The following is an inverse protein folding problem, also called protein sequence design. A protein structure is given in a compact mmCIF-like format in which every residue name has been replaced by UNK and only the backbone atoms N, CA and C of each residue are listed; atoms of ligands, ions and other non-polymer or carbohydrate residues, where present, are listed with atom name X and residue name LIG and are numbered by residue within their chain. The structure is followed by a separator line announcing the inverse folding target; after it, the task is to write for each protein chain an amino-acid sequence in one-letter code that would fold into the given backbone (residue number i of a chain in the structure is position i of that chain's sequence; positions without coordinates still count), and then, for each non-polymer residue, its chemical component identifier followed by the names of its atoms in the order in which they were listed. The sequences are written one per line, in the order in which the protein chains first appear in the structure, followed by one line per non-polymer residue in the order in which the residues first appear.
data_IF_416727522990
#
_entry.id   IF_416727522990
#
_cell.length_a   1.000
_cell.length_b   1.000
_cell.length_c   1.000
_cell.angle_alpha   90.00
_cell.angle_beta   90.00
_cell.angle_gamma   90.00
#
_symmetry.space_group_name_H-M   'P 1'
#
loop_
_entity.id
_entity.type
_entity.pdbx_description
1 polymer ?
#
# COMPACT_ATOMS: atom_id res chain seq x y z
N UNK A 1 6.54 -9.10 7.83
CA UNK A 1 6.75 -8.33 8.75
C UNK A 1 6.37 -7.12 9.65
N UNK A 2 4.81 -6.70 9.19
CA UNK A 2 4.25 -5.85 10.48
C UNK A 2 4.21 -6.33 11.65
N UNK A 3 5.10 -6.94 12.45
CA UNK A 3 5.80 -8.12 13.40
C UNK A 3 5.59 -6.57 14.62
N UNK A 4 5.81 -5.86 14.17
CA UNK A 4 6.27 -5.08 15.65
C UNK A 4 6.13 -3.70 15.54
N UNK A 5 6.08 -2.95 16.15
CA UNK A 5 5.75 -0.94 16.49
C UNK A 5 7.15 -1.06 15.73
N UNK A 6 8.22 -1.70 16.53
CA UNK A 6 9.15 -1.03 15.90
C UNK A 6 9.94 -1.69 14.78
N UNK A 7 9.13 -2.68 14.17
CA UNK A 7 9.30 -2.62 12.51
C UNK A 7 8.72 -2.02 12.05
N UNK A 8 7.56 -1.40 12.17
CA UNK A 8 6.72 -0.70 11.62
C UNK A 8 7.33 0.96 11.33
N UNK A 9 7.90 1.14 12.43
CA UNK A 9 8.21 2.77 12.87
C UNK A 9 10.07 2.82 11.91
N UNK A 10 10.61 1.72 12.08
CA UNK A 10 11.68 1.15 11.22
C UNK A 10 11.92 1.55 9.85
N UNK A 11 10.64 0.68 9.02
CA UNK A 11 10.24 0.88 7.51
C UNK A 11 9.73 2.20 7.41
N UNK A 12 8.84 2.46 7.85
CA UNK A 12 8.47 4.02 7.53
C UNK A 12 10.11 5.36 7.83
N UNK A 13 10.50 4.89 8.78
CA UNK A 13 11.99 6.17 8.77
C UNK A 13 12.82 5.95 7.54
N UNK A 14 12.90 4.20 7.22
CA UNK A 14 14.11 3.98 5.96
C UNK A 14 13.16 4.44 4.61
N UNK A 15 11.86 4.46 4.77
CA UNK A 15 11.06 4.91 3.52
C UNK A 15 10.87 6.06 3.34
N UNK A 16 11.23 7.40 4.49
CA UNK A 16 10.80 8.38 4.30
C UNK A 16 12.75 8.87 3.73
N UNK A 17 13.35 8.55 4.24
CA UNK A 17 14.76 8.67 4.20
C UNK A 17 14.99 8.06 2.45
N UNK A 18 15.09 7.09 2.32
CA UNK A 18 15.17 7.03 1.01
C UNK A 18 14.43 7.67 -0.53
N UNK A 19 13.21 8.13 0.41
CA UNK A 19 12.57 9.24 -0.65
C UNK A 19 12.50 10.45 -0.50
N UNK A 20 13.42 11.07 0.60
CA UNK A 20 13.87 12.17 0.48
C UNK A 20 15.29 12.14 -0.39
N UNK A 21 16.46 11.37 -0.41
CA UNK A 21 17.33 11.33 -1.12
C UNK A 21 17.12 11.08 -2.50
N UNK A 22 15.78 10.64 -2.74
CA UNK A 22 15.68 10.58 -4.04
C UNK A 22 15.22 11.23 -4.91
N UNK A 23 14.39 12.44 -4.10
CA UNK A 23 13.78 13.40 -4.18
C UNK A 23 15.14 14.26 -4.99
N UNK A 24 16.28 14.61 -3.79
CA UNK A 24 17.21 15.39 -3.73
C UNK A 24 18.30 14.73 -5.02
N UNK A 25 18.16 13.25 -5.19
CA UNK A 25 19.14 13.10 -6.04
C UNK A 25 18.63 13.35 -7.81
N UNK A 26 17.62 13.29 -8.18
CA UNK A 26 16.81 13.60 -9.10
C UNK A 26 16.71 13.43 -10.38
N UNK A 27 17.35 12.27 -10.56
CA UNK A 27 17.64 11.43 -11.64
C UNK A 27 16.03 10.96 -12.21
N UNK A 28 15.85 10.48 -13.17
CA UNK A 28 15.10 10.20 -14.28
C UNK A 28 14.28 9.74 -13.15
N UNK A 29 12.85 9.84 -13.22
CA UNK A 29 11.97 8.74 -12.30
C UNK A 29 11.76 9.00 -11.05
N UNK A 30 13.20 9.56 -10.22
CA UNK A 30 13.15 9.24 -8.77
C UNK A 30 12.10 10.58 -7.99
N UNK A 31 11.74 11.81 -8.06
CA UNK A 31 11.20 12.17 -7.75
C UNK A 31 10.02 11.55 -8.01
N UNK A 32 9.27 10.93 -8.70
CA UNK A 32 8.05 10.32 -8.85
C UNK A 32 8.01 9.27 -7.89
N UNK A 33 8.85 8.41 -7.98
CA UNK A 33 8.86 7.13 -7.05
C UNK A 33 8.74 8.11 -5.70
N UNK A 34 9.71 8.97 -5.48
CA UNK A 34 9.66 9.94 -3.74
C UNK A 34 8.36 10.36 -3.66
N UNK A 35 7.82 10.94 -4.50
CA UNK A 35 6.66 11.14 -4.48
C UNK A 35 5.47 10.39 -4.06
N UNK A 36 5.28 9.46 -4.70
CA UNK A 36 4.25 8.21 -4.91
C UNK A 36 4.93 7.43 -3.70
N UNK A 37 6.05 6.83 -3.17
CA UNK A 37 5.93 6.49 -1.68
C UNK A 37 6.43 7.19 -0.47
N UNK A 38 6.31 8.66 -0.74
CA UNK A 38 5.83 9.28 0.81
C UNK A 38 4.81 9.00 0.42
N UNK A 39 3.74 8.82 0.17
CA UNK A 39 2.16 9.07 0.46
C UNK A 39 2.17 7.35 0.96
N UNK A 40 2.82 6.46 0.24
CA UNK A 40 2.34 4.79 0.45
C UNK A 40 3.23 4.54 1.96
N UNK A 41 4.37 5.44 2.01
CA UNK A 41 5.06 4.83 3.89
C UNK A 41 4.30 5.04 4.13
N UNK A 42 3.85 6.26 4.53
CA UNK A 42 2.77 6.39 5.83
C UNK A 42 1.40 5.59 6.53
N UNK A 43 1.56 4.82 5.49
CA UNK A 43 0.88 3.28 5.99
C UNK A 43 1.50 2.48 7.43
N UNK A 44 2.76 3.06 6.87
CA UNK A 44 3.69 1.76 8.59
C UNK A 44 3.66 3.05 9.20
N UNK A 45 3.14 4.12 9.17
CA UNK A 45 3.31 4.95 10.57
C UNK A 45 1.94 4.73 10.99
N UNK A 46 0.87 4.65 10.29
CA UNK A 46 -0.83 4.04 10.51
C UNK A 46 -0.41 2.71 11.15
N UNK A 47 0.25 1.91 10.80
CA UNK A 47 0.18 0.36 11.49
C UNK A 47 1.11 0.95 12.84
N UNK A 48 2.10 1.38 12.92
CA UNK A 48 2.84 2.03 14.26
C UNK A 48 2.01 2.60 15.33
N UNK A 49 0.81 3.00 15.07
CA UNK A 49 0.29 3.56 16.09
C UNK A 49 -0.95 2.30 16.13
N UNK A 50 -1.23 1.61 15.25
CA UNK A 50 -2.13 0.70 15.67
C UNK A 50 -1.18 -0.32 16.58
N UNK A 51 -0.08 -0.80 16.65
CA UNK A 51 0.36 -1.22 17.40
C UNK A 51 0.51 -1.21 18.90
N UNK A 52 0.99 0.16 19.04
CA UNK A 52 1.18 1.15 20.31
C UNK A 52 -0.17 0.92 21.15
N UNK A 53 -1.28 0.53 20.53
CA UNK A 53 -2.48 0.54 21.63
C UNK A 53 -3.50 -0.99 20.75
N UNK A 54 -2.80 -1.71 21.33
CA UNK A 54 -3.70 -3.09 21.48
C UNK A 54 -4.81 -3.64 22.02
N UNK A 55 -4.83 -2.52 23.47
CA UNK A 55 -5.92 -2.61 24.15
C UNK A 55 -7.11 -2.62 23.59
N UNK A 56 -7.17 -1.40 22.02
CA UNK A 56 -8.05 -0.75 21.53
C UNK A 56 -8.59 0.45 22.97
N UNK A 57 -7.55 1.20 22.73
CA UNK A 57 -8.23 2.51 23.55
C UNK A 57 -7.94 3.62 22.85
N UNK A 58 -8.73 4.29 21.76
CA UNK A 58 -9.06 5.16 20.74
C UNK A 58 -7.82 5.28 19.80
N UNK A 59 -6.86 4.98 19.79
CA UNK A 59 -5.66 5.30 19.20
C UNK A 59 -5.61 4.84 18.01
N UNK A 60 -5.40 3.12 17.84
CA UNK A 60 -6.03 1.83 17.12
C UNK A 60 -6.81 2.07 16.53
N UNK A 61 -8.00 2.56 16.91
CA UNK A 61 -9.56 2.40 16.35
C UNK A 61 -9.57 3.58 15.18
N UNK A 62 -8.46 5.07 15.48
CA UNK A 62 -8.53 5.78 14.91
C UNK A 62 -7.32 6.21 13.23
N UNK A 63 -6.47 4.77 13.89
CA UNK A 63 -5.23 5.04 12.62
C UNK A 63 -5.83 3.83 12.12
N UNK A 64 -6.94 2.38 12.61
CA UNK A 64 -7.37 1.56 11.40
C UNK A 64 -8.62 2.60 10.67
N UNK A 65 -8.93 3.38 10.82
CA UNK A 65 -10.37 4.52 10.21
C UNK A 65 -9.18 4.96 9.14
N UNK A 66 -8.49 5.53 9.82
CA UNK A 66 -7.00 6.58 8.88
C UNK A 66 -6.79 5.46 7.74
N UNK A 67 -6.42 4.16 7.81
CA UNK A 67 -5.70 3.76 7.14
C UNK A 67 -6.81 2.91 6.12
N UNK A 68 -8.05 2.77 6.43
CA UNK A 68 -9.10 2.39 5.08
C UNK A 68 -8.60 3.44 4.22
N UNK A 69 -9.10 4.78 4.54
CA UNK A 69 -9.23 6.18 3.37
C UNK A 69 -7.70 6.28 2.78
N UNK A 70 -6.50 5.88 3.38
CA UNK A 70 -5.02 6.04 3.10
C UNK A 70 -5.56 4.99 1.58
N UNK A 71 -5.38 3.35 2.04
CA UNK A 71 -5.68 2.33 1.03
C UNK A 71 -6.77 2.51 -0.09
N UNK A 72 -8.19 3.37 0.17
CA UNK A 72 -8.69 3.53 -0.99
C UNK A 72 -8.33 4.88 -1.89
N UNK A 73 -7.21 5.51 -1.41
CA UNK A 73 -6.89 6.39 -1.46
C UNK A 73 -5.81 6.61 -2.69
N UNK A 74 -5.05 5.38 -2.63
CA UNK A 74 -3.38 4.86 -3.29
C UNK A 74 -3.84 4.48 -4.38
N UNK A 75 -4.87 4.26 -5.62
CA UNK A 75 -5.15 4.13 -6.58
C UNK A 75 -5.34 5.90 -7.31
N UNK A 76 -5.78 6.39 -6.71
CA UNK A 76 -6.02 8.03 -6.93
C UNK A 76 -4.54 8.89 -6.86
N UNK A 77 -3.66 8.38 -5.82
CA UNK A 77 -2.65 9.14 -5.60
C UNK A 77 -1.49 8.70 -6.88
N UNK A 78 -1.52 7.30 -6.76
CA UNK A 78 -0.78 7.05 -8.24
C UNK A 78 -0.82 7.49 -9.47
N UNK A 79 -2.33 7.65 -10.33
CA UNK A 79 -2.66 7.73 -11.24
C UNK A 79 -2.32 9.57 -10.86
N UNK A 80 -2.83 10.47 -10.21
CA UNK A 80 -2.33 11.54 -9.80
C UNK A 80 -0.76 12.33 -10.20
N UNK A 81 -0.34 11.44 -9.44
CA UNK A 81 1.26 11.68 -9.81
C UNK A 81 2.14 10.86 -11.20
N UNK A 82 1.11 10.03 -11.92
CA UNK A 82 1.46 9.64 -13.01
C UNK A 82 0.80 10.61 -13.83
N UNK A 83 -0.09 11.29 -13.64
CA UNK A 83 -1.02 12.56 -14.49
C UNK A 83 -0.11 13.42 -14.36
N UNK A 84 0.58 14.29 -13.47
CA UNK A 84 1.69 15.18 -13.07
C UNK A 84 2.90 15.11 -13.79
N UNK A 85 3.93 13.87 -13.69
CA UNK A 85 4.93 13.81 -14.31
C UNK A 85 4.29 13.13 -15.93
N UNK A 86 3.59 12.72 -16.28
CA UNK A 86 3.56 13.04 -17.79
C UNK A 86 3.04 13.99 -18.48
N UNK A 87 2.79 15.12 -17.84
CA UNK A 87 1.95 16.57 -18.00
C UNK A 87 0.76 16.11 -18.64
N UNK A 88 -0.24 15.72 -17.94
CA UNK A 88 -1.31 15.16 -18.47
C UNK A 88 -2.01 14.33 -19.59
N UNK A 89 -0.57 13.53 -19.74
CA UNK A 89 -0.71 12.90 -21.00
C UNK A 89 -0.74 11.38 -20.79
N UNK A 90 -1.43 10.73 -20.27
CA UNK A 90 -1.77 9.38 -20.10
C UNK A 90 -2.73 8.51 -20.92
N UNK A 91 -2.28 7.21 -21.23
CA UNK A 91 -2.73 6.53 -21.93
C UNK A 91 -4.24 6.45 -21.58
N UNK A 92 -4.96 5.84 -22.32
CA UNK A 92 -6.68 6.02 -22.84
C UNK A 92 -6.92 4.84 -21.33
N UNK A 93 -6.12 3.84 -21.47
CA UNK A 93 -6.31 2.21 -20.88
C UNK A 93 -6.35 2.65 -18.57
N UNK A 94 -5.51 3.57 -18.63
CA UNK A 94 -5.12 4.07 -17.15
C UNK A 94 -6.45 4.90 -16.66
N UNK A 95 -7.29 5.84 -17.42
CA UNK A 95 -8.72 6.14 -17.18
C UNK A 95 -9.74 5.04 -17.07
N UNK A 96 -9.70 4.31 -18.41
CA UNK A 96 -10.65 3.27 -18.04
C UNK A 96 -10.22 2.01 -16.50
N UNK A 97 -9.25 1.87 -16.19
CA UNK A 97 -8.40 1.20 -14.96
C UNK A 97 -9.28 1.87 -13.62
N UNK A 98 -9.74 3.18 -13.88
CA UNK A 98 -9.56 4.35 -12.84
C UNK A 98 -11.07 4.14 -12.76
N UNK A 99 -11.80 4.34 -13.98
CA UNK A 99 -13.13 4.15 -13.85
C UNK A 99 -13.72 2.75 -13.08
N UNK A 100 -12.94 2.04 -13.54
CA UNK A 100 -13.32 0.23 -13.04
C UNK A 100 -13.22 -0.12 -11.79
N UNK A 101 -12.13 0.61 -11.19
CA UNK A 101 -11.34 0.52 -9.71
C UNK A 101 -12.86 1.48 -9.35
N UNK A 102 -13.10 2.58 -9.31
CA UNK A 102 -14.29 3.46 -8.83
C UNK A 102 -15.36 2.41 -8.81
N UNK A 103 -15.65 2.24 -9.69
CA UNK A 103 -17.28 1.14 -9.83
C UNK A 103 -17.17 0.00 -8.81
N UNK A 104 -16.05 -0.45 -8.55
CA UNK A 104 -16.02 -1.93 -7.78
C UNK A 104 -15.74 -1.90 -6.65
N UNK A 105 -15.36 -0.57 -6.36
CA UNK A 105 -14.62 -0.11 -4.79
C UNK A 105 -15.83 0.48 -3.98
N UNK A 106 -16.50 1.39 -5.05
CA UNK A 106 -17.37 2.56 -4.16
C UNK A 106 -18.44 1.89 -3.50
N UNK A 107 -19.07 0.57 -3.88
CA UNK A 107 -20.61 -0.21 -3.30
C UNK A 107 -20.06 -0.73 -1.74
N UNK A 108 -18.05 -1.08 -2.03
CA UNK A 108 -17.91 -1.71 -0.79
C UNK A 108 -17.23 -0.07 0.16
N UNK A 109 -16.67 0.33 0.01
CA UNK A 109 -16.42 1.78 0.78
C UNK A 109 -17.75 1.89 1.26
N UNK A 110 -19.34 2.02 0.88
CA UNK A 110 -20.31 2.51 1.78
C UNK A 110 -21.17 1.44 2.21
N UNK A 111 -20.66 -0.02 1.81
CA UNK A 111 -21.55 -0.83 2.87
C UNK A 111 -20.47 -1.23 3.76
N UNK A 112 -19.05 -1.30 3.75
CA UNK A 112 -18.43 -2.38 4.80
C UNK A 112 -17.55 -1.46 5.43
N UNK A 113 -17.82 -0.04 5.57
CA UNK A 113 -17.37 0.96 6.91
C UNK A 113 -17.51 0.39 7.77
N UNK A 114 -16.91 -0.37 9.13
CA UNK A 114 -17.44 -0.33 10.39
C UNK A 114 -16.80 0.83 11.14
N UNK A 115 -17.62 1.32 11.75
CA UNK A 115 -17.02 2.15 13.18
C UNK A 115 -16.09 1.63 14.50
N UNK A 116 -14.81 2.37 14.70
CA UNK A 116 -14.40 2.21 15.74
C UNK A 116 -14.12 0.68 16.34
N UNK A 117 -13.17 0.02 14.63
CA UNK A 117 -12.76 -1.37 14.85
C UNK A 117 -11.22 -1.10 15.01
N UNK A 118 -10.35 -1.82 15.41
CA UNK A 118 -9.08 -2.40 15.78
C UNK A 118 -8.63 -3.33 15.06
N UNK A 119 -7.27 -3.10 14.67
CA UNK A 119 -6.34 -4.04 13.76
C UNK A 119 -5.65 -4.54 14.87
N UNK A 120 -6.08 -6.06 14.75
CA UNK A 120 -5.32 -6.76 15.89
C UNK A 120 -4.49 -7.84 14.99
N UNK A 121 -3.25 -7.94 15.81
CA UNK A 121 -2.36 -9.22 15.71
C UNK A 121 -3.41 -10.61 14.95
N UNK A 122 -3.34 -11.76 13.98
CA UNK A 122 -3.52 -12.81 14.23
C UNK A 122 -3.18 -13.98 15.15
N UNK A 123 -4.74 -14.31 15.80
CA UNK A 123 -4.63 -15.35 17.17
C UNK A 123 -3.70 -16.43 16.72
N UNK A 124 -3.06 -16.97 15.51
CA UNK A 124 -2.56 -18.34 15.25
C UNK A 124 -0.66 -17.51 15.28
N UNK A 125 -0.13 -16.40 15.22
CA UNK A 125 0.74 -15.93 14.88
C UNK A 125 1.21 -14.09 15.32
N UNK A 126 1.81 -14.17 15.94
CA UNK A 126 1.75 -12.86 16.53
C UNK A 126 2.78 -11.87 15.12
N UNK A 127 2.11 -12.21 14.14
CA UNK A 127 2.82 -11.45 13.14
C UNK A 127 1.87 -11.19 11.60
N UNK A 128 1.75 -9.92 11.87
CA UNK A 128 1.32 -9.24 11.02
C UNK A 128 -0.43 -8.71 11.55
N UNK A 129 -1.09 -7.46 11.44
CA UNK A 129 -2.10 -6.85 11.70
C UNK A 129 -3.24 -7.18 10.31
N UNK A 130 -3.93 -7.93 11.33
CA UNK A 130 -5.24 -7.98 10.45
C UNK A 130 -5.98 -6.46 10.57
N UNK A 131 -6.30 -5.73 9.39
CA UNK A 131 -6.89 -4.68 8.96
C UNK A 131 -8.71 -4.77 9.52
N UNK A 132 -9.10 -5.04 9.93
CA UNK A 132 -10.79 -5.26 10.32
C UNK A 132 -11.42 -3.69 10.64
N UNK A 133 -11.20 -3.30 8.88
CA UNK A 133 -12.01 -2.36 8.64
C UNK A 133 -13.30 -2.57 8.05
N UNK A 134 -13.69 -3.61 7.62
CA UNK A 134 -14.56 -4.03 6.95
C UNK A 134 -15.67 -5.51 7.38
N UNK A 135 -16.93 -5.24 7.26
CA UNK A 135 -17.87 -6.86 7.97
C UNK A 135 -17.45 -8.13 7.20
N UNK A 136 -17.05 -7.94 6.00
CA UNK A 136 -16.62 -9.45 5.31
C UNK A 136 -15.50 -8.88 4.65
N UNK A 137 -14.86 -10.49 3.90
CA UNK A 137 -13.63 -10.38 3.34
C UNK A 137 -14.11 -9.50 1.53
N UNK A 138 -13.04 -8.25 1.15
CA UNK A 138 -12.69 -7.90 -0.34
C UNK A 138 -13.33 -9.30 -1.14
N UNK A 139 -13.75 -9.33 -2.42
CA UNK A 139 -13.32 -10.22 -3.40
C UNK A 139 -11.99 -10.07 -3.96
N UNK A 140 -11.58 -11.35 -3.71
CA UNK A 140 -10.10 -11.28 -4.75
C UNK A 140 -9.81 -10.37 -5.88
N UNK A 141 -10.79 -10.19 -6.71
CA UNK A 141 -10.69 -9.17 -8.04
C UNK A 141 -10.66 -7.75 -7.62
N UNK A 142 -11.39 -7.33 -6.31
CA UNK A 142 -11.42 -6.13 -6.08
C UNK A 142 -9.97 -5.67 -5.40
N UNK A 143 -8.94 -7.13 -4.63
CA UNK A 143 -7.90 -6.34 -4.39
C UNK A 143 -7.09 -6.70 -5.82
N UNK A 144 -7.57 -7.46 -6.58
CA UNK A 144 -6.35 -7.90 -7.90
C UNK A 144 -6.92 -6.16 -8.56
N UNK A 145 -7.95 -5.30 -9.18
CA UNK A 145 -8.33 -4.54 -9.91
C UNK A 145 -7.65 -3.29 -8.82
N UNK A 146 -7.46 -3.26 -7.36
CA UNK A 146 -6.78 -2.33 -6.58
C UNK A 146 -5.48 -2.31 -7.05
N UNK A 147 -4.75 -3.65 -7.25
CA UNK A 147 -3.12 -3.75 -7.44
C UNK A 147 -2.81 -3.29 -8.63
N UNK A 148 -3.83 -3.49 -9.79
CA UNK A 148 -3.65 -2.69 -11.19
C UNK A 148 -3.80 -1.38 -11.02
N UNK A 149 -4.70 -0.64 -10.68
CA UNK A 149 -4.72 0.81 -10.30
C UNK A 149 -3.73 1.40 -9.85
N UNK A 150 -2.87 0.67 -8.46
CA UNK A 150 -1.94 0.96 -8.48
C UNK A 150 -0.59 1.16 -9.15
N UNK A 151 -0.56 -0.29 -9.82
CA UNK A 151 0.89 -0.32 -10.64
C UNK A 151 0.96 0.39 -11.85
N UNK A 152 -0.15 -0.30 -12.88
CA UNK A 152 -0.02 -0.02 -14.06
C UNK A 152 0.39 1.71 -14.41
N UNK A 153 -0.40 2.67 -13.38
CA UNK A 153 0.42 3.93 -14.04
C UNK A 153 1.99 4.19 -13.98
N UNK A 154 2.42 3.54 -13.38
CA UNK A 154 4.20 3.14 -13.57
C UNK A 154 4.95 3.15 -14.88
N UNK A 155 3.80 2.31 -15.70
CA UNK A 155 4.31 1.80 -16.59
C UNK A 155 4.34 3.10 -17.82
N UNK A 156 4.01 4.73 -17.27
CA UNK A 156 4.37 5.80 -18.65
C UNK A 156 4.88 6.55 -17.79
N UNK A 157 6.23 5.80 -16.41
CA UNK A 157 7.12 5.95 -16.31
C UNK A 157 8.25 5.89 -17.78
N UNK A 158 9.55 6.98 -18.12
CA UNK A 158 10.16 7.21 -19.09
C UNK A 158 11.01 6.43 -19.29
N UNK A 159 11.75 5.87 -17.97
CA UNK A 159 12.50 4.43 -18.17
C UNK A 159 11.73 3.59 -16.64
N UNK A 160 12.14 2.40 -16.76
CA UNK A 160 12.38 1.31 -15.73
C UNK A 160 10.77 0.95 -15.25
N UNK A 161 9.40 1.72 -15.58
CA UNK A 161 8.27 1.85 -15.31
C UNK A 161 7.68 -0.06 -15.45
N UNK A 162 8.30 -0.46 -16.34
CA UNK A 162 7.99 -2.05 -16.52
C UNK A 162 8.16 -2.68 -15.34
N UNK A 163 9.75 -2.16 -14.48
CA UNK A 163 10.51 -2.96 -13.74
C UNK A 163 9.62 -2.27 -12.34
N UNK A 164 9.38 -1.22 -11.78
CA UNK A 164 8.28 -0.91 -10.79
C UNK A 164 6.91 -1.58 -10.90
N UNK A 165 5.93 -1.45 -12.16
CA UNK A 165 5.09 -2.42 -12.00
C UNK A 165 5.47 -3.57 -11.44
N UNK A 166 6.31 -4.87 -12.04
CA UNK A 166 5.88 -5.66 -11.76
C UNK A 166 6.58 -5.78 -10.20
N UNK A 167 7.54 -5.03 -10.17
CA UNK A 167 7.87 -5.28 -8.46
C UNK A 167 6.37 -4.97 -7.63
N UNK A 168 5.75 -4.18 -7.93
CA UNK A 168 4.71 -3.44 -7.07
C UNK A 168 3.47 -4.98 -7.02
N UNK A 169 3.41 -5.56 -7.97
CA UNK A 169 2.97 -7.00 -8.71
C UNK A 169 2.97 -8.00 -8.01
N UNK A 170 4.39 -8.50 -7.70
CA UNK A 170 4.93 -9.29 -7.14
C UNK A 170 5.61 -9.28 -5.79
N UNK A 171 5.40 -7.77 -5.24
CA UNK A 171 4.98 -7.80 -4.00
C UNK A 171 3.97 -8.12 -3.32
N UNK A 172 3.03 -7.33 -4.49
CA UNK A 172 1.62 -8.13 -3.58
C UNK A 172 1.09 -9.62 -4.00
N UNK A 173 1.38 -10.45 -4.79
CA UNK A 173 1.34 -11.80 -4.89
C UNK A 173 2.22 -12.42 -3.81
N UNK A 174 3.48 -12.24 -3.64
CA UNK A 174 4.36 -12.46 -2.31
C UNK A 174 3.38 -12.22 -0.67
N UNK A 175 3.09 -10.83 -0.69
CA UNK A 175 2.63 -10.68 0.45
C UNK A 175 0.63 -11.89 0.60
N UNK A 176 0.50 -11.88 -0.38
CA UNK A 176 -0.82 -13.17 -0.37
C UNK A 176 -0.40 -14.53 0.31
N UNK A 177 0.29 -14.99 -0.65
CA UNK A 177 0.92 -16.23 -0.37
C UNK A 177 1.54 -16.43 1.03
N UNK A 178 2.50 -14.78 1.72
CA UNK A 178 3.05 -15.30 2.86
C UNK A 178 1.26 -15.22 3.93
N UNK A 179 0.44 -14.65 3.55
CA UNK A 179 -0.24 -14.17 4.75
C UNK A 179 -1.60 -15.32 5.12
N UNK A 180 -1.80 -15.85 3.43
CA UNK A 180 -3.05 -17.34 3.65
C UNK A 180 -2.20 -18.20 4.32
N UNK A 181 -1.19 -18.21 4.26
CA UNK A 181 -0.65 -19.63 5.30
C UNK A 181 -0.27 -19.23 6.93
N UNK A 182 -0.39 -18.37 6.89
CA UNK A 182 -0.38 -17.64 8.10
C UNK A 182 -1.35 -17.72 9.07
N UNK A 183 -2.22 -17.45 8.60
CA UNK A 183 -3.71 -17.10 9.59
C UNK A 183 -5.25 -18.27 9.11
N UNK A 184 -4.66 -19.23 8.58
CA UNK A 184 -5.58 -20.20 7.80
C UNK A 184 -6.31 -20.92 8.88
N UNK A 185 -6.58 -20.76 9.92
CA UNK A 185 -7.30 -21.76 11.14
C UNK A 185 -8.47 -20.40 11.65
N UNK A 186 -8.68 -19.19 10.68
CA UNK A 186 -9.75 -18.28 12.00
C UNK A 186 -10.62 -17.81 10.78
N UNK A 187 -11.89 -17.07 11.36
CA UNK A 187 -12.48 -16.65 10.20
C UNK A 187 -12.29 -14.86 10.23
N UNK A 188 -10.90 -14.47 10.44
CA UNK A 188 -9.65 -13.30 10.64
C UNK A 188 -9.77 -13.49 8.86
N UNK A 189 -9.39 -11.81 8.83
CA UNK A 189 -8.72 -11.66 7.44
C UNK A 189 -7.54 -11.39 7.50
N UNK A 190 -7.12 -12.44 6.48
CA UNK A 190 -5.55 -12.68 6.39
C UNK A 190 -5.03 -11.19 6.15
N UNK A 191 -3.69 -11.22 6.45
CA UNK A 191 -3.10 -9.78 7.06
C UNK A 191 -2.45 -9.19 5.42
N UNK A 192 -2.77 -9.37 4.57
CA UNK A 192 -2.00 -9.76 3.33
C UNK A 192 -2.16 -7.71 2.72
N UNK A 193 -2.58 -6.78 3.10
CA UNK A 193 -2.59 -5.43 3.59
C UNK A 193 -1.38 -5.21 4.25
N UNK A 194 -1.51 -5.50 5.29
CA UNK A 194 0.48 -5.55 6.24
C UNK A 194 1.39 -5.89 5.77
N UNK A 195 1.61 -7.23 4.88
CA UNK A 195 2.63 -7.66 4.28
C UNK A 195 3.19 -6.50 2.93
N UNK A 196 1.94 -6.32 2.04
CA UNK A 196 2.60 -5.69 0.99
C UNK A 196 2.74 -3.88 1.55
N UNK A 197 2.37 -3.71 2.37
CA UNK A 197 2.52 -2.27 2.77
C UNK A 197 4.33 -2.47 2.95
N UNK A 198 4.35 -2.95 3.85
CA UNK A 198 6.18 -3.29 4.17
C UNK A 198 7.22 -3.62 3.03
N UNK A 199 6.91 -4.38 1.98
CA UNK A 199 7.58 -5.34 0.62
C UNK A 199 7.55 -3.71 -0.01
N UNK A 200 6.28 -2.85 0.09
CA UNK A 200 6.55 -1.63 -0.96
C UNK A 200 6.57 -0.61 0.01
N UNK A 201 7.26 -0.33 1.26
CA UNK A 201 7.78 0.45 1.63
C UNK A 201 9.28 0.30 1.00
N UNK A 202 10.19 -0.78 0.48
CA UNK A 202 11.20 -1.03 0.57
C UNK A 202 11.48 -1.10 -0.96
N UNK A 203 10.46 -0.23 -1.89
CA UNK A 203 10.55 0.16 -3.19
C UNK A 203 11.91 1.17 -3.23
N UNK A 204 11.44 2.04 -2.22
CA UNK A 204 12.49 3.52 -2.48
C UNK A 204 13.31 3.05 -2.35
N UNK A 205 14.25 2.05 -1.61
CA UNK A 205 15.09 1.54 -1.73
C UNK A 205 16.12 1.04 -2.72
N UNK A 206 15.43 -0.25 -3.32
CA UNK A 206 15.77 -1.04 -4.88
C UNK A 206 15.72 0.32 -5.71
N UNK A 207 14.68 1.74 -5.66
CA UNK A 207 15.01 2.71 -6.59
C UNK A 207 16.60 3.60 -6.30
N UNK A 208 17.27 3.52 -5.63
CA UNK A 208 18.42 3.84 -5.37
C UNK A 208 19.78 3.07 -6.46
N UNK A 209 19.15 2.05 -6.37
CA UNK A 209 20.42 0.87 -7.38
C UNK A 209 19.55 0.75 -8.97
N UNK A 210 18.41 0.92 -9.23
CA UNK A 210 17.75 0.58 -10.29
C UNK A 210 17.89 2.01 -10.63
N UNK A 211 18.01 3.03 -10.63
CA UNK A 211 18.06 4.38 -11.13
C UNK A 211 19.50 4.48 -11.12
N UNK A 212 20.02 4.26 -10.25
CA UNK A 212 21.73 4.98 -10.00
C UNK A 212 22.29 4.19 -11.40
N UNK A 213 22.43 3.51 -12.33
CA UNK A 213 23.13 3.50 -13.29
C UNK A 213 22.43 4.22 -14.81
N UNK A 214 22.24 4.93 -15.06
CA UNK A 214 21.52 6.30 -15.98
C UNK A 214 21.99 7.62 -15.42
#
# INVERSE_FOLDING_TARGET
MCISAKVSMGAFILCMACCAYLYKRNNINDRWIAVLFVYFGLMQLLEYMMWLDQDCKGLNQKATDLAFYHTILQPVISILVAYYYTNGKLPIYIYGLFIIYLITSLPWIVKMKKKNQCSLPCIDSDIGLSWDYTNTQYPTYVWGIFCLAVSLPLLTMKTNGHIYTGIIIGTYILAHFISENRCSNTNVIPPNGSWWCILGSMIPLGALVINSNK
#
